data_IF_870619804551
#
_entry.id   IF_870619804551
#
_cell.length_a   1.000
_cell.length_b   1.000
_cell.length_c   1.000
_cell.angle_alpha   90.00
_cell.angle_beta   90.00
_cell.angle_gamma   90.00
#
_symmetry.space_group_name_H-M   'P 1'
#
loop_
_entity.id
_entity.type
_entity.pdbx_description
1 polymer ?
#
# COMPACT_ATOMS: atom_id res chain seq x y z
N UNK A 1 3.77 -10.81 -15.43
CA UNK A 1 2.06 -10.11 -15.19
C UNK A 1 2.39 -9.51 -14.04
N UNK A 2 2.29 -8.21 -14.31
CA UNK A 2 2.75 -7.74 -12.85
C UNK A 2 1.15 -7.82 -12.05
N UNK A 3 1.32 -8.21 -10.51
CA UNK A 3 1.01 -7.81 -9.66
C UNK A 3 -0.20 -6.32 -9.62
N UNK A 4 -1.56 -7.01 -9.60
CA UNK A 4 -2.18 -5.64 -10.30
C UNK A 4 -2.26 -4.80 -9.08
N UNK A 5 -1.30 -3.98 -8.99
CA UNK A 5 -1.76 -2.67 -8.13
C UNK A 5 -3.32 -2.22 -8.30
N UNK A 6 -3.03 -2.11 -6.68
CA UNK A 6 -4.40 -1.69 -6.22
C UNK A 6 -4.77 -0.58 -7.11
N UNK A 7 -6.22 -0.80 -7.62
CA UNK A 7 -7.04 0.06 -8.88
C UNK A 7 -7.86 1.23 -7.90
N UNK A 8 -7.66 1.85 -7.15
CA UNK A 8 -8.34 3.03 -6.78
C UNK A 8 -9.73 3.28 -7.43
N UNK A 9 -10.08 3.13 -9.03
CA UNK A 9 -10.71 3.26 -9.93
C UNK A 9 -11.42 2.01 -10.19
N UNK A 10 -11.52 1.00 -9.22
CA UNK A 10 -12.55 -0.15 -9.33
C UNK A 10 -13.87 0.29 -9.40
N UNK A 11 -14.97 -0.33 -10.38
CA UNK A 11 -16.00 0.45 -10.71
C UNK A 11 -17.13 0.57 -9.56
N UNK A 12 -16.99 -0.41 -8.26
CA UNK A 12 -17.57 -0.05 -7.06
C UNK A 12 -17.08 1.09 -6.44
N UNK A 13 -15.92 1.38 -6.33
CA UNK A 13 -15.03 2.60 -5.20
C UNK A 13 -15.55 3.82 -6.61
N UNK A 14 -15.74 4.20 -8.02
CA UNK A 14 -16.34 5.10 -8.77
C UNK A 14 -18.03 5.08 -8.52
N UNK A 15 -18.76 3.85 -8.40
CA UNK A 15 -20.41 4.27 -7.73
C UNK A 15 -20.12 4.86 -6.51
N UNK A 16 -19.54 4.20 -5.83
CA UNK A 16 -19.56 4.88 -4.17
C UNK A 16 -19.47 6.52 -4.49
N UNK A 17 -18.46 7.05 -5.59
CA UNK A 17 -18.45 8.21 -4.97
C UNK A 17 -18.66 9.54 -5.76
N UNK A 18 -19.75 8.17 -6.87
CA UNK A 18 -20.89 8.92 -7.63
C UNK A 18 -22.14 9.01 -6.54
N UNK A 19 -22.41 8.52 -6.16
CA UNK A 19 -23.65 7.95 -5.04
C UNK A 19 -23.06 9.50 -4.20
N UNK A 20 -22.04 9.66 -3.62
CA UNK A 20 -21.49 10.50 -2.30
C UNK A 20 -22.11 11.49 -2.63
N UNK A 21 -21.21 11.70 -3.64
CA UNK A 21 -20.93 13.38 -4.94
C UNK A 21 -22.45 13.28 -4.81
N UNK A 22 -23.67 13.25 -5.28
CA UNK A 22 -24.85 13.08 -5.39
C UNK A 22 -25.77 13.90 -4.05
N UNK A 23 -25.32 12.83 -2.99
CA UNK A 23 -25.72 13.12 -1.58
C UNK A 23 -25.28 14.41 -0.99
N UNK A 24 -23.97 14.91 -1.56
CA UNK A 24 -23.71 15.71 -0.76
C UNK A 24 -24.01 17.61 -1.85
N UNK A 25 -24.17 17.09 -2.70
CA UNK A 25 -24.82 18.29 -4.24
C UNK A 25 -26.13 18.49 -3.36
N UNK A 26 -26.86 17.36 -3.06
CA UNK A 26 -28.03 17.74 -2.50
C UNK A 26 -28.31 18.52 -1.23
N UNK A 27 -27.19 18.26 -0.48
CA UNK A 27 -27.32 19.13 1.22
C UNK A 27 -26.92 20.25 1.14
N UNK A 28 -25.64 20.34 0.08
CA UNK A 28 -25.12 21.67 -0.01
C UNK A 28 -25.80 22.64 -0.96
N UNK A 29 -26.93 22.11 -1.83
CA UNK A 29 -27.84 23.00 -2.37
C UNK A 29 -28.88 23.78 -1.27
N UNK A 30 -29.35 23.29 -0.11
CA UNK A 30 -30.00 23.82 1.38
C UNK A 30 -29.05 24.53 1.90
N UNK A 31 -27.16 23.81 2.17
CA UNK A 31 -26.80 24.41 3.20
C UNK A 31 -25.60 24.73 2.45
N UNK A 32 -24.96 25.93 1.89
CA UNK A 32 -23.86 26.23 0.81
C UNK A 32 -22.33 26.71 1.82
N UNK A 33 -23.07 27.31 3.22
CA UNK A 33 -22.18 27.18 3.96
C UNK A 33 -21.58 26.10 4.76
N UNK A 34 -22.17 24.97 4.77
CA UNK A 34 -21.33 24.13 5.92
C UNK A 34 -20.40 23.33 4.52
N UNK A 35 -20.35 23.66 3.71
CA UNK A 35 -18.87 23.05 2.33
C UNK A 35 -17.75 22.18 3.12
N UNK A 36 -17.26 23.28 3.91
CA UNK A 36 -16.10 22.45 4.71
C UNK A 36 -16.39 21.34 5.75
N UNK A 37 -17.67 21.20 6.18
CA UNK A 37 -17.85 20.24 7.47
C UNK A 37 -18.10 19.06 6.53
N UNK A 38 -19.28 19.35 5.68
CA UNK A 38 -18.84 17.98 4.34
C UNK A 38 -18.02 18.01 4.07
N UNK A 39 -17.15 18.84 3.09
CA UNK A 39 -16.28 17.96 2.96
C UNK A 39 -14.96 17.20 3.83
N UNK A 40 -14.85 17.02 5.01
CA UNK A 40 -14.31 16.69 5.87
C UNK A 40 -15.13 15.60 6.08
N UNK A 41 -16.27 15.31 6.44
CA UNK A 41 -17.09 14.38 6.40
C UNK A 41 -16.90 13.57 5.67
N UNK A 42 -16.80 13.68 3.97
CA UNK A 42 -16.81 12.87 3.01
C UNK A 42 -15.54 12.38 2.93
N UNK A 43 -14.40 12.90 3.62
CA UNK A 43 -12.87 12.49 3.59
C UNK A 43 -12.93 11.33 4.38
N UNK A 44 -13.61 11.78 5.88
CA UNK A 44 -13.60 10.53 6.96
C UNK A 44 -14.12 9.56 6.34
N UNK A 45 -15.24 9.59 5.79
CA UNK A 45 -16.25 7.96 5.14
C UNK A 45 -15.32 7.42 4.09
N UNK A 46 -14.63 8.59 3.12
CA UNK A 46 -13.71 7.52 2.39
C UNK A 46 -12.70 7.18 2.76
N UNK A 47 -12.19 7.74 3.78
CA UNK A 47 -10.81 7.04 4.76
C UNK A 47 -11.65 5.70 4.78
N UNK A 48 -12.79 5.66 5.67
CA UNK A 48 -13.24 4.83 6.60
C UNK A 48 -13.38 3.45 5.63
N UNK A 49 -13.92 3.80 4.62
CA UNK A 49 -14.35 2.40 3.69
C UNK A 49 -13.42 2.10 3.09
N UNK A 50 -12.07 3.24 1.91
CA UNK A 50 -10.89 2.49 1.63
C UNK A 50 -10.47 1.47 2.61
N UNK A 51 -10.19 1.85 3.98
CA UNK A 51 -9.88 1.26 5.10
C UNK A 51 -9.88 -0.31 5.28
N UNK A 52 -11.59 -0.28 5.33
CA UNK A 52 -12.40 -1.41 5.28
C UNK A 52 -11.76 -2.24 4.32
N UNK A 53 -12.14 -1.51 2.73
CA UNK A 53 -12.16 -2.73 2.05
C UNK A 53 -10.62 -3.22 1.88
N UNK A 54 -9.70 -2.33 1.69
CA UNK A 54 -8.12 -2.44 2.20
C UNK A 54 -7.60 -3.61 2.94
N UNK A 55 -8.37 -3.33 4.13
CA UNK A 55 -8.31 -4.32 5.09
C UNK A 55 -8.53 -5.60 4.93
N UNK A 56 -9.54 -5.62 4.09
CA UNK A 56 -10.36 -7.29 3.37
C UNK A 56 -9.75 -7.62 2.49
N UNK A 57 -9.11 -6.68 1.79
CA UNK A 57 -8.08 -7.35 0.02
C UNK A 57 -6.54 -7.77 0.46
N UNK A 58 -6.43 -7.19 1.61
CA UNK A 58 -4.85 -7.54 1.74
C UNK A 58 -4.26 -8.69 2.07
N UNK A 59 -3.75 -9.73 1.29
CA UNK A 59 -3.41 -10.98 1.61
C UNK A 59 -2.08 -11.11 2.13
N UNK A 60 -1.78 -10.12 3.08
CA UNK A 60 -0.99 -9.96 4.61
C UNK A 60 -2.19 -10.06 5.86
N UNK A 61 -3.25 -9.53 5.45
CA UNK A 61 -4.15 -9.91 6.95
C UNK A 61 -4.88 -11.48 6.87
N UNK A 62 -5.30 -11.78 5.69
CA UNK A 62 -5.64 -13.41 5.54
C UNK A 62 -4.75 -14.27 5.92
N UNK A 63 -3.30 -14.28 5.99
CA UNK A 63 -2.21 -15.01 6.66
C UNK A 63 -1.95 -14.56 7.84
N UNK A 64 -2.59 -13.81 8.57
CA UNK A 64 -2.33 -13.38 10.36
C UNK A 64 -1.78 -14.67 10.78
N UNK A 65 -2.77 -15.72 10.29
CA UNK A 65 -2.57 -17.38 11.05
C UNK A 65 -1.45 -18.04 10.40
N UNK A 66 -0.94 -17.62 9.46
CA UNK A 66 0.30 -18.62 9.50
C UNK A 66 1.28 -17.40 9.91
N UNK A 67 1.58 -15.96 10.46
CA UNK A 67 2.16 -15.15 11.47
C UNK A 67 2.28 -16.23 12.72
N UNK A 68 1.08 -16.06 13.44
CA UNK A 68 1.14 -16.97 14.01
C UNK A 68 1.93 -18.28 14.35
N UNK A 69 1.73 -19.07 13.39
CA UNK A 69 2.70 -20.38 13.16
C UNK A 69 3.96 -20.37 12.77
N UNK A 70 4.32 -19.36 12.19
CA UNK A 70 5.63 -18.87 11.81
C UNK A 70 6.43 -18.61 13.18
N UNK A 71 5.84 -17.69 13.86
CA UNK A 71 6.62 -17.42 15.35
C UNK A 71 6.44 -18.21 16.42
N UNK A 72 5.81 -19.17 15.99
CA UNK A 72 5.81 -20.04 17.47
C UNK A 72 6.48 -21.82 16.97
N UNK A 73 7.00 -21.32 15.43
CA UNK A 73 8.02 -22.88 15.28
C UNK A 73 9.45 -22.45 15.14
N UNK A 74 10.38 -23.66 15.79
CA UNK A 74 11.94 -23.62 15.61
C UNK A 74 11.77 -22.32 14.98
N UNK A 75 12.89 -21.44 15.62
CA UNK A 75 14.20 -20.58 15.08
C UNK A 75 14.96 -21.57 14.66
N UNK A 76 15.64 -21.32 13.09
CA UNK A 76 16.99 -21.60 12.70
C UNK A 76 18.13 -21.00 12.50
N UNK A 77 17.62 -19.91 12.83
CA UNK A 77 18.83 -18.94 12.99
C UNK A 77 18.15 -17.53 13.27
N UNK A 78 18.35 -16.34 13.59
CA UNK A 78 18.56 -15.17 14.03
C UNK A 78 19.50 -14.46 13.85
N UNK A 79 19.32 -12.97 13.12
CA UNK A 79 19.83 -11.82 12.65
C UNK A 79 19.27 -10.71 13.26
N UNK A 80 19.95 -9.70 14.31
CA UNK A 80 19.55 -8.54 15.25
C UNK A 80 20.32 -7.34 14.39
N UNK A 81 21.17 -7.40 13.68
CA UNK A 81 22.00 -6.36 13.57
C UNK A 81 22.22 -6.24 11.98
N UNK A 82 21.08 -6.31 11.08
CA UNK A 82 21.25 -6.22 9.37
C UNK A 82 21.31 -4.35 9.05
N UNK A 83 21.21 -3.95 10.00
CA UNK A 83 21.12 -2.22 10.04
C UNK A 83 22.27 -2.07 9.28
N UNK A 84 23.71 -2.12 9.88
CA UNK A 84 25.07 -1.73 9.51
C UNK A 84 25.10 -2.16 8.22
N UNK A 85 24.37 -3.36 7.49
CA UNK A 85 24.50 -3.87 6.28
C UNK A 85 24.22 -3.14 5.11
N UNK A 86 22.81 -2.78 5.75
CA UNK A 86 21.67 -2.06 5.08
C UNK A 86 22.08 -0.63 4.80
N UNK A 87 22.85 0.02 5.81
CA UNK A 87 22.88 1.35 5.69
C UNK A 87 24.56 1.40 4.75
N UNK A 88 25.10 0.12 4.77
CA UNK A 88 26.25 0.34 3.44
C UNK A 88 25.87 -0.02 2.06
N UNK A 89 24.67 -0.40 1.91
CA UNK A 89 24.37 -0.26 0.33
C UNK A 89 23.49 0.97 -0.15
N UNK A 90 24.31 1.52 -0.32
CA UNK A 90 24.24 2.65 -1.12
C UNK A 90 22.52 2.84 -2.13
N UNK A 91 23.12 1.55 -3.29
CA UNK A 91 21.69 1.59 -4.16
C UNK A 91 20.36 1.17 -3.38
N UNK A 92 20.73 0.59 -2.44
CA UNK A 92 19.75 0.42 -1.29
C UNK A 92 18.67 1.31 -0.64
N UNK A 93 19.52 2.47 -0.54
CA UNK A 93 19.58 4.25 -0.15
C UNK A 93 19.00 4.68 -1.05
N UNK A 94 19.45 4.75 -2.06
CA UNK A 94 19.14 5.45 -3.46
C UNK A 94 17.62 5.24 -3.89
N UNK A 95 17.04 4.08 -4.02
CA UNK A 95 16.23 3.06 -4.31
C UNK A 95 15.30 3.64 -3.49
N UNK A 96 15.33 3.28 -2.03
CA UNK A 96 13.85 4.00 -0.86
C UNK A 96 14.27 5.21 -0.91
N UNK A 97 15.15 6.19 -1.16
CA UNK A 97 15.32 7.54 -1.07
C UNK A 97 13.96 7.96 -1.99
N UNK A 98 14.61 7.57 -3.15
CA UNK A 98 13.65 7.96 -4.80
C UNK A 98 12.11 7.66 -4.31
N UNK A 99 11.90 6.66 -3.89
CA UNK A 99 10.56 6.12 -3.34
C UNK A 99 9.62 7.14 -2.48
N UNK A 100 10.57 7.06 -1.77
CA UNK A 100 10.06 8.00 -0.65
C UNK A 100 9.95 9.28 -1.15
N UNK A 101 10.64 10.16 -1.75
CA UNK A 101 10.74 11.90 -2.58
C UNK A 101 9.37 11.67 -3.22
N UNK A 102 9.41 10.59 -4.06
CA UNK A 102 8.01 10.45 -4.71
C UNK A 102 6.76 10.63 -4.01
N UNK A 103 7.50 9.51 -3.21
CA UNK A 103 5.47 9.47 -2.36
C UNK A 103 5.58 10.70 -1.27
N UNK A 104 6.50 11.27 -0.87
CA UNK A 104 6.38 12.94 -0.24
C UNK A 104 6.16 13.77 -1.00
N UNK A 105 7.04 13.90 -2.94
CA UNK A 105 5.94 14.90 -3.50
C UNK A 105 4.60 14.79 -3.90
N UNK A 106 4.32 13.73 -4.06
CA UNK A 106 2.64 13.09 -4.41
C UNK A 106 1.89 13.46 -3.15
N UNK A 107 2.28 13.46 -1.52
CA UNK A 107 1.71 14.33 -0.57
C UNK A 107 1.29 15.58 -0.79
N UNK A 108 2.33 15.98 -0.99
CA UNK A 108 2.60 17.79 -1.12
C UNK A 108 1.83 18.40 -2.38
N UNK A 109 1.82 17.21 -3.39
CA UNK A 109 0.91 17.95 -4.64
C UNK A 109 -0.80 17.47 -4.00
N UNK A 110 -0.80 16.54 -3.08
CA UNK A 110 -2.43 16.56 -2.54
C UNK A 110 -2.94 17.72 -1.68
N UNK A 111 -2.01 17.81 -0.81
CA UNK A 111 -2.13 18.85 -0.03
C UNK A 111 -2.08 19.92 -0.48
N UNK A 112 -1.43 20.74 -1.80
CA UNK A 112 -1.51 21.82 -2.28
C UNK A 112 -2.89 21.83 -3.09
N UNK A 113 -3.64 20.89 -3.82
CA UNK A 113 -4.74 20.85 -4.21
C UNK A 113 -5.77 21.05 -3.18
N UNK A 114 -5.81 20.32 -2.01
CA UNK A 114 -6.86 20.68 -0.83
C UNK A 114 -6.69 22.20 -0.45
N UNK A 115 -5.24 22.80 -0.53
CA UNK A 115 -5.63 24.51 0.01
C UNK A 115 -6.51 24.64 -1.21
N UNK A 116 -5.73 24.89 -2.35
CA UNK A 116 -6.12 25.65 -3.96
C UNK A 116 -7.97 25.45 -4.00
N UNK A 117 -8.15 23.87 -3.80
CA UNK A 117 -9.58 23.88 -3.50
C UNK A 117 -11.00 24.55 -2.10
N UNK A 118 -9.89 24.92 -1.14
CA UNK A 118 -10.60 25.40 0.17
C UNK A 118 -10.49 26.69 -0.53
N UNK A 119 -9.52 27.68 -0.75
CA UNK A 119 -9.19 29.06 -1.63
C UNK A 119 -10.36 29.41 -2.73
N UNK A 120 -10.63 28.20 -3.63
CA UNK A 120 -11.15 28.46 -4.58
C UNK A 120 -12.45 28.45 -4.34
N UNK A 121 -13.36 27.54 -3.47
CA UNK A 121 -14.42 27.78 -2.95
C UNK A 121 -14.69 28.48 -2.10
N UNK A 122 -13.92 29.23 -1.30
CA UNK A 122 -14.14 30.29 -0.22
C UNK A 122 -14.17 31.92 -0.61
N UNK A 123 -13.26 32.06 -1.63
CA UNK A 123 -13.08 33.23 -2.48
C UNK A 123 -14.36 33.14 -3.69
N UNK A 124 -14.55 32.04 -4.68
CA UNK A 124 -15.27 32.45 -5.68
C UNK A 124 -16.59 31.60 -5.79
N UNK A 125 -16.52 30.23 -5.41
CA UNK A 125 -17.49 29.39 -5.48
C UNK A 125 -19.00 29.51 -4.37
N UNK A 126 -18.30 29.80 -3.25
CA UNK A 126 -19.80 30.68 -2.59
C UNK A 126 -20.40 31.64 -2.39
N UNK A 127 -19.26 32.66 -3.32
CA UNK A 127 -20.50 33.85 -3.70
C UNK A 127 -21.34 33.92 -4.85
N UNK A 128 -20.68 33.21 -5.59
CA UNK A 128 -21.75 32.62 -6.86
C UNK A 128 -22.84 31.58 -6.55
N UNK A 129 -22.41 30.44 -5.74
CA UNK A 129 -23.59 29.85 -5.41
C UNK A 129 -24.47 30.92 -4.74
N UNK A 130 -24.44 31.67 -3.89
CA UNK A 130 -25.26 32.16 -2.83
C UNK A 130 -25.96 33.18 -3.98
N UNK A 131 -25.74 33.77 -4.86
CA UNK A 131 -26.45 34.61 -5.95
C UNK A 131 -27.63 34.07 -6.62
N UNK A 132 -27.21 32.73 -6.86
CA UNK A 132 -28.39 31.84 -7.50
C UNK A 132 -29.71 31.94 -6.43
N UNK A 133 -31.03 32.38 -6.89
CA UNK A 133 -32.12 31.77 -5.76
C UNK A 133 -32.66 30.57 -5.67
N UNK A 134 -32.64 30.32 -6.89
CA UNK A 134 -33.47 28.73 -6.92
C UNK A 134 -32.38 27.60 -6.52
N UNK A 135 -33.12 26.51 -5.73
CA UNK A 135 -32.50 25.43 -5.16
C UNK A 135 -31.83 24.32 -5.87
N UNK A 136 -32.91 24.24 -7.24
CA UNK A 136 -32.72 23.38 -8.09
C UNK A 136 -31.07 23.42 -8.92
N UNK A 137 -31.33 24.80 -9.31
CA UNK A 137 -30.36 25.58 -10.31
C UNK A 137 -28.61 25.35 -9.19
N UNK A 138 -28.92 25.52 -7.58
CA UNK A 138 -27.98 24.88 -7.19
C UNK A 138 -27.18 24.02 -7.11
N UNK A 139 -28.14 23.39 -6.84
CA UNK A 139 -27.90 21.50 -6.68
C UNK A 139 -27.26 20.83 -8.16
N UNK A 140 -28.15 21.28 -9.44
CA UNK A 140 -27.14 21.43 -10.57
C UNK A 140 -25.81 21.79 -10.66
N UNK A 141 -25.30 22.86 -10.27
CA UNK A 141 -24.22 23.72 -9.94
C UNK A 141 -23.38 22.74 -8.83
N UNK A 142 -23.72 22.21 -7.76
CA UNK A 142 -22.84 21.12 -7.07
C UNK A 142 -22.78 19.84 -7.73
N UNK A 143 -23.69 19.49 -8.52
CA UNK A 143 -23.47 18.15 -9.45
C UNK A 143 -21.79 18.70 -10.47
N UNK A 144 -21.74 19.48 -11.09
CA UNK A 144 -21.49 19.97 -12.25
C UNK A 144 -19.63 20.24 -11.33
N UNK A 145 -19.58 20.92 -10.36
CA UNK A 145 -18.65 21.23 -9.15
C UNK A 145 -18.03 19.98 -8.94
N UNK A 146 -18.90 19.22 -8.12
CA UNK A 146 -18.26 17.72 -7.81
C UNK A 146 -17.65 16.82 -9.15
N UNK A 147 -18.39 16.88 -9.82
CA UNK A 147 -17.65 15.78 -11.41
C UNK A 147 -16.92 16.41 -12.09
N UNK A 148 -16.31 17.55 -12.38
CA UNK A 148 -15.19 18.72 -12.40
C UNK A 148 -13.72 18.56 -11.19
N UNK A 149 -14.11 18.73 -10.21
CA UNK A 149 -13.49 18.05 -9.14
C UNK A 149 -13.15 16.59 -9.20
N UNK A 150 -13.74 15.68 -9.49
CA UNK A 150 -13.67 13.97 -9.72
C UNK A 150 -12.47 13.66 -10.79
N UNK A 151 -13.12 14.82 -12.03
CA UNK A 151 -12.47 14.50 -13.87
C UNK A 151 -10.78 15.16 -13.15
N UNK A 152 -10.51 16.97 -12.47
CA UNK A 152 -9.38 17.11 -11.94
C UNK A 152 -8.76 15.41 -10.84
N UNK A 153 -9.31 15.01 -10.39
CA UNK A 153 -8.75 13.82 -9.02
C UNK A 153 -8.66 12.66 -10.31
N UNK A 154 -9.20 12.71 -11.01
CA UNK A 154 -9.07 11.48 -11.49
C UNK A 154 -7.66 11.53 -12.42
N UNK A 155 -7.65 12.17 -13.32
CA UNK A 155 -6.15 12.78 -13.80
C UNK A 155 -5.32 12.67 -13.24
N UNK A 156 -5.17 13.42 -11.88
CA UNK A 156 -4.09 13.31 -10.98
C UNK A 156 -3.50 12.32 -10.84
N UNK A 157 -4.46 11.21 -10.59
CA UNK A 157 -3.99 9.99 -10.26
C UNK A 157 -3.56 9.20 -11.37
N UNK A 158 -4.44 9.26 -12.33
CA UNK A 158 -3.31 8.46 -13.61
C UNK A 158 -2.11 9.07 -14.12
N UNK A 159 -1.77 10.26 -13.74
CA UNK A 159 -0.43 11.03 -14.16
C UNK A 159 0.65 11.12 -13.11
N UNK A 160 0.14 11.18 -11.65
CA UNK A 160 1.07 11.72 -11.05
C UNK A 160 0.98 11.07 -9.72
N UNK A 161 -0.02 10.43 -9.34
CA UNK A 161 -0.19 9.38 -8.32
C UNK A 161 0.56 7.74 -8.24
N UNK A 162 1.56 7.63 -9.45
CA UNK A 162 1.36 5.81 -9.45
C UNK A 162 2.65 5.81 -8.40
N UNK A 163 1.79 4.97 -7.31
CA UNK A 163 2.48 4.66 -5.94
C UNK A 163 3.40 3.37 -6.93
N UNK A 164 4.73 3.50 -6.13
CA UNK A 164 5.55 2.27 -6.82
C UNK A 164 5.37 1.15 -5.72
N UNK A 165 4.89 0.19 -6.03
CA UNK A 165 4.52 -0.66 -4.79
C UNK A 165 5.41 -2.33 -5.12
N UNK A 166 6.52 -1.89 -5.89
CA UNK A 166 7.67 -2.99 -5.58
C UNK A 166 8.90 -2.19 -4.93
N UNK A 167 8.99 -2.03 -3.93
CA UNK A 167 10.04 -0.99 -3.28
C UNK A 167 10.76 -2.58 -2.29
N UNK A 168 11.95 -3.04 -2.46
CA UNK A 168 12.66 -4.24 -1.68
C UNK A 168 12.51 -3.51 -0.09
N UNK A 169 12.03 -4.50 0.50
CA UNK A 169 11.71 -4.24 1.92
C UNK A 169 13.11 -4.83 2.34
N UNK A 170 13.47 -4.26 3.53
CA UNK A 170 14.94 -4.69 3.83
C UNK A 170 14.50 -4.71 5.62
N UNK A 171 14.66 -5.50 6.09
CA UNK A 171 14.10 -5.94 7.78
C UNK A 171 15.54 -6.13 8.23
N UNK A 172 15.25 -5.07 9.48
CA UNK A 172 16.58 -4.26 10.62
C UNK A 172 17.14 -5.39 11.47
N UNK A 173 16.37 -6.66 11.52
CA UNK A 173 16.04 -7.59 12.27
C UNK A 173 15.19 -8.88 11.91
N UNK A 174 15.70 -9.89 11.41
CA UNK A 174 14.51 -11.10 11.05
C UNK A 174 15.24 -12.33 11.78
N UNK A 175 14.15 -13.00 11.64
CA UNK A 175 14.17 -15.16 12.01
C UNK A 175 13.87 -15.95 11.31
N UNK A 176 14.47 -16.68 10.63
CA UNK A 176 14.55 -17.96 9.72
C UNK A 176 14.00 -19.00 10.84
N UNK A 177 12.50 -19.39 10.61
CA UNK A 177 11.99 -20.83 11.47
C UNK A 177 11.81 -21.47 10.09
N UNK A 178 11.61 -22.79 10.57
CA UNK A 178 11.15 -23.91 10.19
C UNK A 178 9.65 -23.76 9.14
N UNK A 179 8.89 -22.67 9.60
CA UNK A 179 7.86 -22.60 8.73
C UNK A 179 7.80 -21.15 7.81
N UNK A 180 8.60 -20.41 7.79
CA UNK A 180 8.79 -19.36 7.32
C UNK A 180 10.23 -18.07 7.55
N UNK A 181 9.86 -17.08 7.19
CA UNK A 181 11.16 -16.18 7.54
C UNK A 181 10.25 -14.79 8.02
N UNK A 182 10.15 -14.39 9.19
CA UNK A 182 9.26 -13.58 10.28
C UNK A 182 10.62 -12.06 10.63
N UNK A 183 10.25 -10.90 10.10
CA UNK A 183 10.94 -10.02 11.14
C UNK A 183 10.48 -9.85 12.49
N UNK A 184 11.85 -9.39 13.31
CA UNK A 184 11.29 -9.21 14.80
C UNK A 184 10.97 -7.59 14.68
N UNK A 185 11.56 -6.65 13.69
CA UNK A 185 11.97 -4.93 14.17
C UNK A 185 10.32 -4.73 13.26
N UNK A 186 9.77 -3.30 13.09
CA UNK A 186 8.49 -2.88 13.13
C UNK A 186 8.17 -2.77 11.59
N UNK A 187 9.14 -3.51 10.60
CA UNK A 187 8.98 -3.50 9.40
C UNK A 187 7.73 -4.27 9.17
N UNK A 188 7.61 -5.63 10.20
CA UNK A 188 6.31 -6.39 10.48
C UNK A 188 6.18 -7.00 9.01
N UNK A 189 7.16 -7.42 8.29
CA UNK A 189 7.52 -8.77 7.36
C UNK A 189 7.54 -9.79 7.72
N UNK A 190 6.78 -10.59 7.12
CA UNK A 190 6.53 -12.13 7.17
C UNK A 190 6.12 -12.79 5.92
N UNK A 191 7.83 -13.86 5.64
CA UNK A 191 7.17 -14.71 4.71
C UNK A 191 6.66 -16.36 4.68
N UNK A 192 5.68 -16.69 4.67
CA UNK A 192 5.35 -18.36 5.07
C UNK A 192 6.18 -19.17 4.11
N UNK A 193 6.42 -20.04 4.40
CA UNK A 193 7.33 -21.16 3.32
C UNK A 193 6.29 -21.91 2.61
N UNK A 194 5.18 -21.66 1.87
CA UNK A 194 4.83 -21.89 0.84
C UNK A 194 4.56 -20.76 0.32
N UNK A 195 4.94 -19.88 0.37
CA UNK A 195 5.32 -18.43 -0.81
C UNK A 195 6.49 -18.44 -1.16
N UNK A 196 7.80 -19.19 -0.61
CA UNK A 196 8.56 -19.41 -0.78
C UNK A 196 9.29 -20.30 -1.89
N UNK A 197 8.29 -21.17 -2.09
CA UNK A 197 8.12 -22.62 -2.82
C UNK A 197 8.38 -21.97 -4.38
N UNK A 198 7.40 -20.93 -5.01
CA UNK A 198 8.07 -20.31 -6.51
C UNK A 198 8.72 -19.04 -6.54
N UNK A 199 9.41 -18.43 -5.18
CA UNK A 199 10.20 -17.39 -4.97
C UNK A 199 11.40 -17.71 -5.73
N UNK A 200 12.15 -16.43 -6.14
CA UNK A 200 13.45 -16.62 -7.29
C UNK A 200 13.99 -16.15 -5.89
N UNK A 201 15.56 -16.55 -5.55
CA UNK A 201 16.34 -15.92 -4.58
C UNK A 201 17.24 -16.16 -5.27
N UNK A 202 17.82 -14.73 -5.36
CA UNK A 202 19.10 -13.98 -5.84
C UNK A 202 20.29 -13.94 -4.47
N UNK A 203 21.13 -14.80 -4.60
CA UNK A 203 22.45 -14.18 -3.96
C UNK A 203 23.10 -13.35 -3.69
N UNK A 204 23.72 -12.03 -3.15
CA UNK A 204 24.41 -10.89 -3.89
C UNK A 204 25.79 -11.38 -2.57
N UNK A 205 26.62 -11.75 -2.93
CA UNK A 205 28.01 -11.77 -2.03
C UNK A 205 28.46 -10.28 -1.72
N UNK A 206 28.84 -9.41 -2.51
CA UNK A 206 29.36 -8.17 -1.96
C UNK A 206 28.92 -7.50 -1.65
N UNK A 207 27.85 -6.93 -1.75
CA UNK A 207 26.74 -6.57 -1.17
C UNK A 207 26.06 -7.14 0.17
N UNK A 208 26.18 -8.85 0.54
CA UNK A 208 26.01 -9.27 1.83
C UNK A 208 24.40 -9.43 1.77
N UNK A 209 23.59 -9.76 1.21
CA UNK A 209 22.18 -9.75 0.90
C UNK A 209 21.65 -11.08 0.19
N UNK A 210 20.45 -11.36 0.75
CA UNK A 210 19.92 -12.48 -0.15
C UNK A 210 18.84 -11.87 -1.12
N UNK A 211 18.04 -11.94 -1.87
CA UNK A 211 17.04 -11.10 -2.45
C UNK A 211 16.01 -12.49 -2.76
N UNK A 212 15.27 -12.32 -2.30
CA UNK A 212 14.04 -12.91 -2.29
C UNK A 212 12.86 -12.30 -3.11
N UNK A 213 12.37 -12.77 -4.57
CA UNK A 213 11.54 -11.91 -5.37
C UNK A 213 10.13 -13.06 -5.55
N UNK A 214 8.74 -12.81 -5.17
CA UNK A 214 7.83 -13.49 -5.81
C UNK A 214 6.67 -12.56 -6.42
N UNK A 215 6.92 -12.89 -8.01
CA UNK A 215 5.83 -12.30 -8.82
C UNK A 215 4.03 -12.74 -8.48
N UNK A 216 4.10 -13.53 -7.55
CA UNK A 216 2.93 -14.55 -7.96
C UNK A 216 1.99 -13.42 -7.22
N UNK A 217 0.74 -13.38 -8.10
CA UNK A 217 -0.39 -12.49 -8.10
C UNK A 217 -1.32 -12.46 -6.13
N UNK A 218 -1.10 -13.64 -5.61
CA UNK A 218 -1.47 -13.96 -4.40
C UNK A 218 -0.96 -13.29 -3.61
N UNK A 219 0.78 -13.08 -3.54
CA UNK A 219 1.66 -12.49 -2.23
C UNK A 219 2.69 -12.24 -3.13
N UNK A 220 2.58 -11.25 -3.79
CA UNK A 220 3.74 -10.54 -3.85
C UNK A 220 4.63 -9.84 -3.36
N UNK A 221 5.77 -10.14 -3.22
CA UNK A 221 6.98 -9.92 -2.28
C UNK A 221 7.88 -9.64 -2.93
N UNK A 222 9.19 -8.30 -2.67
CA UNK A 222 10.42 -8.40 -2.56
C UNK A 222 10.85 -8.10 -1.70
N UNK A 223 12.14 -8.82 -1.03
CA UNK A 223 12.61 -8.73 0.14
C UNK A 223 14.24 -8.62 0.30
N UNK A 224 15.22 -7.95 0.42
CA UNK A 224 16.56 -8.48 0.78
C UNK A 224 16.66 -8.53 2.13
N UNK A 225 17.27 -9.94 2.21
CA UNK A 225 17.64 -10.13 3.84
C UNK A 225 19.23 -10.28 3.85
N UNK A 226 19.67 -9.12 4.46
CA UNK A 226 21.37 -8.89 5.04
C UNK A 226 21.28 -9.60 6.02
N UNK A 227 22.95 -10.43 6.18
CA UNK A 227 23.66 -11.02 6.74
C UNK A 227 25.32 -10.65 6.61
N UNK A 228 26.06 -11.12 7.69
CA UNK A 228 27.20 -11.61 7.39
C UNK A 228 27.93 -12.53 6.43
N UNK A 229 27.13 -13.48 6.57
CA UNK A 229 26.96 -14.89 6.11
C UNK A 229 25.56 -15.42 5.20
N UNK A 230 26.40 -15.27 3.74
CA UNK A 230 25.12 -15.31 2.94
C UNK A 230 24.79 -16.99 2.43
N UNK A 231 26.10 -17.54 2.43
CA UNK A 231 26.12 -18.98 2.18
C UNK A 231 25.28 -19.76 2.97
N UNK A 232 25.48 -19.67 4.85
CA UNK A 232 24.59 -20.00 5.39
C UNK A 232 23.29 -19.31 5.35
N UNK A 233 22.87 -18.53 4.59
CA UNK A 233 21.21 -17.67 4.92
C UNK A 233 20.48 -18.54 3.79
N UNK A 234 21.35 -18.75 2.19
CA UNK A 234 20.51 -19.12 1.57
C UNK A 234 20.78 -20.65 1.32
N UNK A 235 21.12 -21.60 2.44
CA UNK A 235 21.26 -22.92 2.61
C UNK A 235 19.89 -23.08 3.50
N UNK A 236 19.78 -22.45 4.72
CA UNK A 236 18.80 -22.42 5.36
C UNK A 236 17.46 -21.95 4.84
N UNK A 237 16.86 -20.97 4.55
CA UNK A 237 15.99 -20.81 3.14
C UNK A 237 16.10 -21.94 2.25
N UNK A 238 16.80 -22.43 1.95
CA UNK A 238 16.68 -23.58 0.85
C UNK A 238 15.79 -25.06 1.86
N UNK A 239 16.88 -25.16 2.78
CA UNK A 239 16.38 -26.00 3.57
C UNK A 239 14.57 -25.58 3.96
N UNK A 240 14.44 -24.38 4.35
CA UNK A 240 12.76 -24.10 4.50
C UNK A 240 11.84 -24.64 3.38
N UNK A 241 12.67 -24.27 2.20
CA UNK A 241 11.80 -24.60 0.80
C UNK A 241 11.82 -25.88 1.02
N UNK A 242 12.82 -27.35 0.95
CA UNK A 242 12.66 -28.49 0.90
C UNK A 242 12.09 -29.10 2.08
N UNK A 243 11.75 -28.62 3.31
CA UNK A 243 10.90 -29.01 4.74
C UNK A 243 9.09 -28.83 3.99
N UNK A 244 8.82 -27.26 3.24
CA UNK A 244 7.72 -27.60 2.70
C UNK A 244 6.90 -28.23 1.76
N UNK A 245 8.64 -28.81 0.74
CA UNK A 245 8.00 -29.30 -0.45
C UNK A 245 7.45 -30.98 0.61
N UNK A 246 8.31 -31.40 1.36
CA UNK A 246 8.00 -32.49 1.54
C UNK A 246 6.89 -32.39 2.14
N UNK A 247 6.18 -31.49 2.88
CA UNK A 247 5.01 -31.64 3.50
C UNK A 247 3.79 -31.61 2.60
N UNK A 248 4.02 -31.14 1.35
CA UNK A 248 3.36 -30.83 0.31
C UNK A 248 2.90 -31.59 -0.73
N UNK A 249 4.09 -32.58 -0.92
CA UNK A 249 4.27 -34.32 -1.14
C UNK A 249 3.91 -35.38 -0.15
N UNK A 250 2.07 -35.33 0.42
CA UNK A 250 1.83 -36.30 0.98
C UNK A 250 2.17 -37.97 0.32
N UNK A 251 3.41 -38.59 0.96
CA UNK A 251 3.47 -39.60 0.94
C UNK A 251 2.47 -40.66 -0.65
N UNK A 252 3.65 -40.91 -1.53
CA UNK A 252 3.34 -42.16 -2.01
C UNK A 252 3.40 -43.25 -1.06
N UNK A 253 2.01 -43.68 -0.78
CA UNK A 253 2.43 -44.61 0.12
C UNK A 253 0.57 -44.66 -0.54
#
# INVERSE_FOLDING_TARGET
MSSSAYNPFNWKFILLSQVMMILFSLVLSFFPKYFIEFYILYIIVYLGITSVIVMRSNPLLRERRSLGEITAARTLYEEKKATDLINKDEDYLKETTEVMKKNMSSLGIMFLYLIILIILYNYVIIKFVTSISDTLYRFGFYVLYFELLYGVSFLMNRRVLRFQTNIPMAPTSYKITEKGVIATDRSGLFLPAKYLLNAQISPNRDKKYVEIKSSDSKFPFHVRLYSPDIDKITELIERVKKIELKKQSPSES
#
